data_IF_973925056933
#
_entry.id   IF_973925056933
#
_cell.length_a   1.000
_cell.length_b   1.000
_cell.length_c   1.000
_cell.angle_alpha   90.00
_cell.angle_beta   90.00
_cell.angle_gamma   90.00
#
_symmetry.space_group_name_H-M   'P 1'
#
loop_
_entity.id
_entity.type
_entity.pdbx_description
1 polymer ?
#
# COMPACT_ATOMS: atom_id res chain seq x y z
N UNK A 1 8.15 7.15 19.24
CA UNK A 1 8.59 6.33 18.02
C UNK A 1 9.80 7.17 17.83
N UNK A 2 11.34 6.34 17.62
CA UNK A 2 12.56 6.68 17.40
C UNK A 2 12.35 6.10 15.68
N UNK A 3 11.90 7.31 14.73
CA UNK A 3 11.61 7.31 13.27
C UNK A 3 12.79 6.58 12.77
N UNK A 4 14.18 6.98 12.91
CA UNK A 4 15.49 6.61 12.25
C UNK A 4 15.88 4.83 12.40
N UNK A 5 15.96 4.82 13.98
CA UNK A 5 15.50 3.24 14.57
C UNK A 5 14.81 2.08 13.64
N UNK A 6 13.32 2.64 13.28
CA UNK A 6 12.60 1.67 12.35
C UNK A 6 12.89 2.02 11.08
N UNK A 7 13.54 2.98 10.22
CA UNK A 7 14.36 2.90 9.24
C UNK A 7 14.95 1.60 8.92
N UNK A 8 15.76 0.98 9.96
CA UNK A 8 17.10 -0.10 10.08
C UNK A 8 15.97 -1.57 9.80
N UNK A 9 14.70 -1.20 10.63
CA UNK A 9 14.32 -2.66 10.47
C UNK A 9 13.27 -3.52 9.59
N UNK A 10 13.52 -4.77 9.60
CA UNK A 10 12.21 -5.18 8.10
C UNK A 10 10.54 -4.56 8.59
N UNK A 11 9.84 -4.58 7.07
CA UNK A 11 9.04 -4.09 7.21
C UNK A 11 7.73 -4.65 8.18
N UNK A 12 7.92 -6.23 8.35
CA UNK A 12 6.75 -6.59 9.12
C UNK A 12 7.17 -6.08 10.97
N UNK A 13 8.33 -6.15 11.32
CA UNK A 13 8.34 -5.75 12.66
C UNK A 13 8.18 -4.19 12.88
N UNK A 14 8.63 -3.18 11.67
CA UNK A 14 7.98 -1.67 11.73
C UNK A 14 6.43 -1.54 11.44
N UNK A 15 5.53 -2.76 10.82
CA UNK A 15 4.15 -2.56 11.14
C UNK A 15 3.54 -3.45 12.37
N UNK A 16 4.76 -4.13 13.26
CA UNK A 16 3.93 -4.24 14.40
C UNK A 16 4.27 -3.65 14.84
N UNK A 17 5.22 -2.70 15.41
CA UNK A 17 5.44 -1.61 16.48
C UNK A 17 4.55 -0.47 16.07
N UNK A 18 4.18 0.52 14.50
CA UNK A 18 3.28 0.86 14.62
C UNK A 18 1.73 0.30 14.67
N UNK A 19 1.60 -0.88 14.47
CA UNK A 19 -0.67 -0.89 14.53
C UNK A 19 -0.40 -1.50 16.14
N UNK A 20 0.79 -1.40 17.30
CA UNK A 20 0.77 -1.55 18.53
C UNK A 20 0.42 0.18 19.12
N UNK A 21 0.32 1.45 18.40
CA UNK A 21 0.57 2.51 18.72
C UNK A 21 -1.20 2.62 18.84
N UNK A 22 -2.08 3.09 19.58
CA UNK A 22 -3.56 3.44 19.82
C UNK A 22 -4.27 4.45 18.49
N UNK A 23 -4.81 4.13 17.97
CA UNK A 23 -5.42 4.36 16.56
C UNK A 23 -4.51 3.90 15.69
N UNK A 24 -3.59 3.61 15.67
CA UNK A 24 -2.73 2.92 14.10
C UNK A 24 -3.48 1.57 13.73
N UNK A 25 -3.83 1.38 12.52
CA UNK A 25 -3.50 0.57 11.77
C UNK A 25 -3.05 -0.04 10.75
N UNK A 26 -3.17 -1.33 9.75
CA UNK A 26 -2.38 -2.06 9.35
C UNK A 26 -2.30 -0.79 7.86
N UNK A 27 -3.59 -0.04 7.30
CA UNK A 27 -3.62 0.97 6.24
C UNK A 27 -2.36 1.77 6.85
N UNK A 28 -2.23 2.36 7.97
CA UNK A 28 -1.55 3.64 8.66
C UNK A 28 -0.32 2.86 8.44
N UNK A 29 -0.12 1.76 8.87
CA UNK A 29 1.67 0.98 8.84
C UNK A 29 1.88 0.77 7.54
N UNK A 30 1.20 -0.16 6.58
CA UNK A 30 1.54 0.24 5.01
C UNK A 30 1.93 1.72 4.09
N UNK A 31 1.59 2.67 4.41
CA UNK A 31 1.45 4.21 3.87
C UNK A 31 2.53 4.62 4.50
N UNK A 32 2.92 4.56 6.04
CA UNK A 32 4.36 4.21 6.34
C UNK A 32 5.49 3.98 5.92
N UNK A 33 5.39 2.55 5.21
CA UNK A 33 6.25 1.73 4.97
C UNK A 33 6.74 2.65 3.07
N UNK A 34 5.24 2.74 2.96
CA UNK A 34 5.50 3.23 1.17
C UNK A 34 5.75 4.89 0.92
N UNK A 35 5.56 5.74 2.51
CA UNK A 35 5.98 7.64 1.67
C UNK A 35 6.53 8.03 2.44
N UNK A 36 6.52 7.11 4.07
CA UNK A 36 7.99 7.60 4.69
C UNK A 36 9.31 6.92 5.00
N UNK A 37 9.06 5.85 4.73
CA UNK A 37 10.44 4.89 4.53
C UNK A 37 10.56 4.46 2.94
N UNK A 38 9.76 5.01 1.93
CA UNK A 38 10.07 4.75 0.45
C UNK A 38 10.33 3.58 0.33
N UNK A 39 9.94 2.44 0.96
CA UNK A 39 10.15 0.90 0.94
C UNK A 39 9.79 0.85 -0.58
N UNK A 40 10.65 -0.30 -1.30
CA UNK A 40 10.02 -0.02 -2.62
C UNK A 40 8.92 -1.22 -2.76
N UNK A 41 8.71 -2.03 -2.02
CA UNK A 41 7.92 -3.34 -2.24
C UNK A 41 6.35 -3.08 -1.22
N UNK A 42 6.15 -1.87 -0.41
CA UNK A 42 5.31 -1.35 0.40
C UNK A 42 3.94 -1.37 -0.85
N UNK A 43 2.78 -2.31 -0.20
CA UNK A 43 2.16 -2.39 -1.13
C UNK A 43 0.57 -1.98 -0.52
N UNK A 44 0.22 -1.09 0.18
CA UNK A 44 -1.02 -0.77 0.89
C UNK A 44 -2.62 -1.10 -0.05
N UNK A 45 -2.33 -2.30 0.52
CA UNK A 45 -3.57 -3.32 -0.25
C UNK A 45 -4.87 -3.29 -0.14
N UNK A 46 -4.90 -2.81 1.80
CA UNK A 46 -6.18 -2.25 2.60
C UNK A 46 -6.76 -1.05 2.08
N UNK A 47 -6.20 -0.29 1.68
CA UNK A 47 -6.56 1.31 1.12
C UNK A 47 -7.26 1.11 -0.39
N UNK A 48 -8.80 1.77 0.29
CA UNK A 48 -10.11 1.76 -1.05
C UNK A 48 -9.70 2.93 -1.83
N UNK A 49 -8.83 3.20 -1.95
CA UNK A 49 -8.51 4.55 -3.33
C UNK A 49 -7.46 3.37 -3.98
N UNK A 50 -6.40 2.70 -3.44
CA UNK A 50 -5.53 1.51 -4.51
C UNK A 50 -6.45 0.46 -4.66
N UNK A 51 -7.65 0.08 -4.10
CA UNK A 51 -8.15 -0.84 -4.27
C UNK A 51 -9.74 -0.63 -5.38
N UNK A 52 -9.83 0.73 -5.50
CA UNK A 52 -10.56 0.94 -6.80
C UNK A 52 -9.85 1.29 -7.85
N UNK A 53 -8.65 1.91 -7.61
CA UNK A 53 -7.70 2.09 -8.78
C UNK A 53 -7.24 0.48 -9.57
N UNK A 54 -6.92 -0.49 -8.85
CA UNK A 54 -6.42 -2.10 -9.05
C UNK A 54 -7.30 -2.26 -9.60
N UNK A 55 -8.74 -2.39 -9.04
CA UNK A 55 -10.35 -2.55 -9.98
C UNK A 55 -10.17 -2.11 -11.26
N UNK A 56 -10.29 -0.89 -11.24
CA UNK A 56 -10.62 0.00 -12.78
C UNK A 56 -9.44 -0.61 -13.86
N UNK A 57 -8.22 -0.92 -13.71
CA UNK A 57 -6.94 -0.72 -14.64
C UNK A 57 -6.66 -2.28 -14.63
N UNK A 58 -7.07 -3.31 -13.71
CA UNK A 58 -6.60 -4.79 -14.09
C UNK A 58 -7.89 -5.74 -13.85
N UNK A 59 -9.11 -5.33 -13.58
CA UNK A 59 -10.24 -6.19 -13.24
C UNK A 59 -11.26 -5.95 -13.44
N UNK A 60 -11.71 -4.89 -14.34
CA UNK A 60 -12.71 -4.31 -15.03
C UNK A 60 -13.56 -3.67 -14.18
N UNK A 61 -13.55 -2.84 -13.33
CA UNK A 61 -13.99 -2.01 -12.34
C UNK A 61 -15.56 -2.96 -11.43
N UNK A 62 -15.31 -3.99 -11.50
CA UNK A 62 -15.89 -5.23 -10.11
C UNK A 62 -15.31 -4.66 -8.43
N UNK A 63 -16.01 -4.79 -7.85
CA UNK A 63 -16.07 -4.62 -6.37
C UNK A 63 -14.85 -5.99 -6.15
N UNK A 64 -13.78 -5.34 -5.55
CA UNK A 64 -12.50 -6.17 -5.32
C UNK A 64 -12.28 -6.15 -3.67
N UNK A 65 -11.84 -7.24 -2.91
CA UNK A 65 -11.30 -7.67 -1.45
C UNK A 65 -10.17 -6.77 -1.84
N UNK A 66 -9.48 -6.70 -0.61
CA UNK A 66 -7.90 -6.40 0.10
C UNK A 66 -7.23 -7.64 -0.15
N UNK A 67 -7.63 -8.90 0.21
CA UNK A 67 -6.79 -10.14 0.05
C UNK A 67 -5.97 -10.17 -1.55
N UNK A 68 -7.26 -9.84 -2.74
CA UNK A 68 -7.41 -9.92 -4.18
C UNK A 68 -6.12 -8.83 -4.39
N UNK A 69 -6.31 -7.98 -4.23
CA UNK A 69 -5.96 -6.72 -4.52
C UNK A 69 -3.98 -6.93 -3.36
N UNK A 70 -4.41 -7.21 -2.50
CA UNK A 70 -2.35 -8.09 -2.13
C UNK A 70 -1.65 -8.94 -2.87
N UNK A 71 -2.67 -10.01 -2.96
CA UNK A 71 -1.71 -11.15 -4.01
C UNK A 71 -1.75 -10.57 -5.49
N UNK A 72 -2.37 -9.37 -6.44
CA UNK A 72 -1.81 -8.64 -7.24
C UNK A 72 -0.62 -8.14 -7.23
N UNK A 73 -0.35 -7.48 -6.25
CA UNK A 73 0.42 -7.10 -5.26
C UNK A 73 2.08 -7.68 -6.20
N UNK A 74 2.12 -9.10 -5.82
CA UNK A 74 3.14 -9.88 -6.53
C UNK A 74 4.04 -9.43 -7.58
N UNK A 75 3.06 -9.03 -9.02
CA UNK A 75 3.03 -9.55 -10.19
C UNK A 75 4.10 -7.38 -10.55
N UNK A 76 4.01 -6.55 -9.28
CA UNK A 76 4.76 -5.43 -9.38
C UNK A 76 6.33 -5.43 -8.87
N UNK A 77 6.74 -6.55 -8.34
CA UNK A 77 8.31 -6.87 -7.66
C UNK A 77 9.22 -6.10 -8.70
N UNK A 78 9.96 -5.20 -8.17
CA UNK A 78 10.21 -4.65 -6.53
C UNK A 78 9.63 -3.38 -6.75
N UNK A 79 8.64 -2.86 -7.43
CA UNK A 79 8.07 -1.64 -7.77
C UNK A 79 6.34 -1.63 -7.36
N UNK A 80 6.24 -2.40 -6.31
CA UNK A 80 5.17 -2.26 -5.74
C UNK A 80 4.15 -0.91 -5.42
N UNK A 81 5.05 -0.38 -4.29
CA UNK A 81 4.86 1.44 -4.18
C UNK A 81 5.11 2.17 -4.87
N UNK A 82 5.98 2.15 -5.87
CA UNK A 82 5.63 3.04 -7.44
C UNK A 82 4.50 2.64 -7.94
N UNK A 83 4.16 1.79 -8.22
CA UNK A 83 2.64 0.86 -8.47
C UNK A 83 1.03 1.79 -8.23
N UNK A 84 1.46 1.91 -6.70
CA UNK A 84 0.46 1.83 -6.29
C UNK A 84 -0.23 3.22 -6.00
N UNK A 85 1.24 4.59 -6.47
CA UNK A 85 1.32 6.29 -6.30
C UNK A 85 0.50 6.35 -7.96
N UNK A 86 1.28 5.58 -8.85
CA UNK A 86 0.84 5.83 -10.26
C UNK A 86 -0.98 5.15 -10.08
N UNK A 87 -1.24 4.11 -9.74
CA UNK A 87 -2.18 3.60 -9.97
C UNK A 87 -3.73 4.71 -9.15
N UNK A 88 -3.26 5.20 -8.07
CA UNK A 88 -3.99 6.57 -6.96
C UNK A 88 -3.99 7.42 -8.57
N UNK A 89 -2.98 7.99 -8.96
CA UNK A 89 -3.21 8.87 -10.00
C UNK A 89 -3.55 9.17 -11.22
N UNK A 90 -3.66 7.23 -12.20
CA UNK A 90 -4.04 7.26 -13.11
C UNK A 90 -5.61 7.49 -12.60
N UNK A 91 -5.79 6.81 -11.43
CA UNK A 91 -7.73 7.35 -11.24
C UNK A 91 -8.13 8.43 -11.33
N UNK A 92 -7.60 9.24 -10.45
CA UNK A 92 -7.78 10.80 -10.55
C UNK A 92 -7.92 11.58 -12.11
N UNK A 93 -7.40 11.05 -13.28
CA UNK A 93 -7.06 11.14 -14.68
C UNK A 93 -7.93 10.55 -15.57
N UNK A 94 -8.70 9.77 -14.95
CA UNK A 94 -9.38 8.47 -16.01
C UNK A 94 -10.56 9.48 -15.81
N UNK A 95 -11.16 9.33 -17.33
CA UNK A 95 -12.35 10.14 -18.03
C UNK A 95 -13.53 9.13 -17.24
N UNK A 96 -14.37 10.08 -16.94
CA UNK A 96 -16.03 9.56 -16.38
C UNK A 96 -16.41 8.78 -17.53
#
# INVERSE_FOLDING_TARGET
LDFEALAGLPDDEVKARLVALRGLGEWTADWFLARHLARPRAWPAGDLGLRKAVSAFYLGSRPVSSEEVRELGGRFDPFQNLTAHYLLTGLRVLPR
#
